data_IF_108933613767
#
_entry.id   IF_108933613767
#
_cell.length_a   1.000
_cell.length_b   1.000
_cell.length_c   1.000
_cell.angle_alpha   90.00
_cell.angle_beta   90.00
_cell.angle_gamma   90.00
#
_symmetry.space_group_name_H-M   'P 1'
#
loop_
_entity.id
_entity.type
_entity.pdbx_description
1 polymer ?
#
# COMPACT_ATOMS: atom_id res chain seq x y z
N UNK A 1 -41.03 42.56 -11.23
CA UNK A 1 -40.70 41.61 -10.17
C UNK A 1 -39.87 40.41 -10.98
N UNK A 2 -38.60 40.50 -9.46
CA UNK A 2 -37.76 39.55 -9.82
C UNK A 2 -37.70 38.62 -8.44
N UNK A 3 -38.28 37.67 -8.47
CA UNK A 3 -37.93 36.37 -7.70
C UNK A 3 -36.64 35.76 -7.49
N UNK A 4 -35.91 36.21 -6.32
CA UNK A 4 -34.42 35.30 -6.45
C UNK A 4 -34.65 34.18 -5.43
N UNK A 5 -34.20 33.09 -6.02
CA UNK A 5 -34.87 31.58 -5.57
C UNK A 5 -33.31 31.72 -4.72
N UNK A 6 -33.19 31.23 -3.59
CA UNK A 6 -32.14 31.26 -2.54
C UNK A 6 -31.49 30.26 -2.64
N UNK A 7 -32.19 29.20 -3.03
CA UNK A 7 -32.02 27.30 -2.72
C UNK A 7 -31.00 26.71 -3.82
N UNK A 8 -30.82 27.27 -4.70
CA UNK A 8 -30.15 26.93 -5.60
C UNK A 8 -28.67 26.91 -5.15
N UNK A 9 -28.22 28.14 -4.59
CA UNK A 9 -27.09 28.17 -4.14
C UNK A 9 -26.55 27.26 -2.51
N UNK A 10 -27.29 26.97 -1.91
CA UNK A 10 -26.75 25.63 -1.37
C UNK A 10 -26.91 24.36 -1.93
N UNK A 11 -27.53 23.84 -2.81
CA UNK A 11 -27.69 22.85 -3.67
C UNK A 11 -26.21 22.37 -4.31
N UNK A 12 -25.66 23.87 -5.23
CA UNK A 12 -24.52 23.14 -5.11
C UNK A 12 -23.22 23.37 -3.78
N UNK A 13 -23.20 23.78 -2.77
CA UNK A 13 -22.48 23.52 -2.09
C UNK A 13 -22.36 22.23 -1.42
N UNK A 14 -23.92 21.01 -1.08
CA UNK A 14 -23.95 19.90 -0.88
C UNK A 14 -23.77 19.44 -2.32
N UNK A 15 -23.73 18.95 -3.41
CA UNK A 15 -23.57 18.66 -4.60
C UNK A 15 -21.70 18.51 -4.06
N UNK A 16 -21.15 19.76 -4.09
CA UNK A 16 -19.76 19.24 -3.97
C UNK A 16 -19.05 18.66 -2.60
N UNK A 17 -19.71 18.34 -1.93
CA UNK A 17 -19.35 17.57 -0.53
C UNK A 17 -19.71 15.84 -1.02
N UNK A 18 -20.57 15.67 -1.65
CA UNK A 18 -20.83 14.38 -2.08
C UNK A 18 -20.05 14.19 -3.06
N UNK A 19 -19.90 15.04 -3.74
CA UNK A 19 -18.67 14.63 -5.00
C UNK A 19 -17.32 15.08 -4.58
N UNK A 20 -16.81 14.71 -3.48
CA UNK A 20 -15.62 14.92 -2.71
C UNK A 20 -15.19 13.81 -1.78
N UNK A 21 -16.44 12.72 -1.75
CA UNK A 21 -16.67 11.24 -0.88
C UNK A 21 -15.88 10.26 -2.20
N UNK A 22 -15.51 10.42 -3.18
CA UNK A 22 -14.88 9.48 -3.70
C UNK A 22 -13.70 10.23 -3.94
N UNK A 23 -13.15 11.27 -3.25
CA UNK A 23 -11.48 11.68 -4.23
C UNK A 23 -10.37 11.19 -2.84
N UNK A 24 -9.61 10.29 -2.64
CA UNK A 24 -8.82 10.32 -2.33
C UNK A 24 -7.48 11.34 -1.90
N UNK A 25 -7.56 11.88 -0.84
CA UNK A 25 -6.80 13.24 -0.92
C UNK A 25 -5.77 12.48 -0.17
N UNK A 26 -4.45 12.39 -0.47
CA UNK A 26 -3.56 12.36 0.31
C UNK A 26 -2.70 13.19 0.61
N UNK A 27 -3.02 14.42 1.66
CA UNK A 27 -2.33 15.29 2.60
C UNK A 27 -1.34 14.63 3.34
N UNK A 28 -0.16 15.12 2.66
CA UNK A 28 1.34 14.86 4.13
C UNK A 28 1.71 15.73 4.41
N UNK A 29 1.16 17.51 4.78
CA UNK A 29 1.73 18.23 5.27
C UNK A 29 2.48 17.94 6.69
N UNK A 30 3.10 18.03 6.62
CA UNK A 30 4.69 18.28 7.89
C UNK A 30 4.80 16.63 8.16
N UNK A 31 4.54 15.19 7.57
CA UNK A 31 4.66 14.21 7.64
C UNK A 31 6.14 13.82 6.60
N UNK A 32 6.35 14.81 5.64
CA UNK A 32 7.42 14.19 4.58
C UNK A 32 8.90 14.82 5.01
N UNK A 33 9.15 15.12 5.89
CA UNK A 33 10.13 15.73 6.23
C UNK A 33 11.84 15.24 5.58
N UNK A 34 12.72 15.93 4.80
CA UNK A 34 13.54 15.72 4.19
C UNK A 34 14.82 15.78 4.99
N UNK A 35 16.15 15.49 4.31
CA UNK A 35 17.46 15.10 5.07
C UNK A 35 18.00 16.33 5.32
N UNK A 36 18.03 17.81 5.07
CA UNK A 36 18.56 18.49 4.76
C UNK A 36 17.88 19.08 6.31
N UNK A 37 16.39 18.87 6.80
CA UNK A 37 15.91 19.44 8.15
C UNK A 37 15.95 18.32 9.56
N UNK A 38 16.28 16.84 8.61
CA UNK A 38 16.31 16.34 9.56
C UNK A 38 16.75 14.86 9.71
N UNK A 39 17.99 14.75 9.40
CA UNK A 39 19.23 13.47 8.49
C UNK A 39 18.69 12.06 9.51
N UNK A 40 19.08 11.17 8.79
CA UNK A 40 18.93 9.88 10.11
C UNK A 40 19.97 9.88 10.37
N UNK A 41 19.54 9.32 11.75
CA UNK A 41 20.11 8.98 12.38
C UNK A 41 20.04 7.27 13.66
N UNK A 42 19.88 6.60 13.04
CA UNK A 42 19.86 5.19 13.56
C UNK A 42 21.27 4.43 13.20
N UNK A 43 20.69 3.16 13.53
CA UNK A 43 22.25 2.37 14.01
C UNK A 43 22.59 1.85 12.39
N UNK A 44 24.24 1.62 11.89
CA UNK A 44 24.43 1.25 10.96
C UNK A 44 23.52 -0.27 10.10
N UNK A 45 23.53 -0.43 8.88
CA UNK A 45 22.59 -1.39 8.37
C UNK A 45 23.27 -2.84 9.35
N UNK A 46 22.07 -3.49 9.81
CA UNK A 46 21.95 -5.32 10.45
C UNK A 46 21.27 -5.40 9.32
N UNK A 47 21.46 -6.43 8.80
CA UNK A 47 20.57 -7.73 8.16
C UNK A 47 19.45 -8.24 9.18
N UNK A 48 17.96 -8.49 8.75
CA UNK A 48 16.92 -8.94 9.54
C UNK A 48 17.10 -10.12 10.08
N UNK A 49 17.52 -11.03 11.45
CA UNK A 49 17.92 -12.28 11.65
C UNK A 49 16.37 -12.94 11.36
N UNK A 50 16.59 -14.29 10.92
CA UNK A 50 15.76 -15.36 10.34
C UNK A 50 14.86 -15.87 11.13
N UNK A 51 15.17 -15.58 12.56
CA UNK A 51 14.10 -16.02 13.27
C UNK A 51 13.51 -14.67 14.14
N UNK A 52 13.66 -13.65 13.19
CA UNK A 52 12.90 -11.98 13.67
C UNK A 52 11.50 -11.80 12.93
N UNK A 53 11.29 -12.54 11.85
CA UNK A 53 9.88 -12.68 10.86
C UNK A 53 9.63 -13.89 11.00
N UNK A 54 8.03 -14.09 10.76
CA UNK A 54 7.62 -15.38 10.06
C UNK A 54 8.29 -15.86 8.62
N UNK A 55 8.90 -16.88 7.86
CA UNK A 55 8.95 -17.15 6.46
C UNK A 55 8.12 -17.75 6.14
N UNK A 56 6.65 -17.77 6.48
CA UNK A 56 5.29 -17.81 5.71
C UNK A 56 4.90 -16.59 4.61
N UNK A 57 5.54 -15.72 5.55
CA UNK A 57 5.92 -14.34 4.62
C UNK A 57 7.11 -14.06 4.01
N UNK A 58 7.04 -12.42 3.06
CA UNK A 58 8.26 -12.30 2.44
C UNK A 58 8.96 -10.84 2.98
N UNK A 59 10.24 -10.37 2.70
CA UNK A 59 10.58 -9.25 3.50
C UNK A 59 10.88 -8.23 2.30
N UNK A 60 10.69 -7.16 2.43
CA UNK A 60 11.45 -6.07 1.59
C UNK A 60 12.02 -4.54 2.21
N UNK A 61 13.19 -5.08 2.14
CA UNK A 61 14.28 -3.79 1.72
C UNK A 61 14.31 -2.52 1.37
N UNK A 62 14.09 -1.10 1.66
CA UNK A 62 14.35 0.13 0.92
C UNK A 62 15.25 0.39 1.36
N UNK A 63 15.38 0.71 0.29
CA UNK A 63 17.42 1.73 0.86
C UNK A 63 17.77 2.76 -0.22
N UNK A 64 17.53 3.84 0.58
CA UNK A 64 18.02 4.96 -0.67
C UNK A 64 19.83 5.71 -0.31
N UNK A 65 20.52 5.30 -1.03
CA UNK A 65 22.34 5.28 -1.67
C UNK A 65 22.28 7.07 -0.78
N UNK A 66 23.38 7.01 -0.09
CA UNK A 66 23.88 8.66 -0.39
C UNK A 66 23.73 9.33 -1.63
N UNK A 67 23.53 10.47 -1.47
CA UNK A 67 24.12 11.94 -2.93
C UNK A 67 24.24 13.48 -2.21
N UNK A 68 24.24 14.39 -2.93
CA UNK A 68 24.11 15.75 -2.54
C UNK A 68 22.99 16.34 -2.51
N UNK A 69 22.17 15.96 -3.38
CA UNK A 69 21.19 15.99 -4.04
C UNK A 69 20.28 15.53 -2.84
N UNK A 70 20.10 14.56 -2.49
CA UNK A 70 19.10 13.93 -1.22
C UNK A 70 19.43 14.58 0.20
N UNK A 71 20.46 15.07 0.49
CA UNK A 71 21.34 15.28 1.96
C UNK A 71 20.09 16.63 1.34
N UNK A 72 20.47 17.86 0.70
CA UNK A 72 19.70 19.14 0.92
C UNK A 72 18.46 18.82 0.66
N UNK A 73 17.63 17.35 0.50
CA UNK A 73 16.39 17.97 0.38
C UNK A 73 15.28 18.36 1.33
N UNK A 74 14.64 18.88 0.99
CA UNK A 74 13.74 19.63 1.77
C UNK A 74 12.44 18.22 2.24
N UNK A 75 11.96 17.65 1.50
CA UNK A 75 10.47 16.85 1.87
C UNK A 75 11.46 15.68 1.21
N UNK A 76 11.22 14.13 1.45
CA UNK A 76 11.77 12.73 1.31
C UNK A 76 10.62 12.29 0.80
N UNK A 77 10.93 11.25 -0.62
CA UNK A 77 9.84 10.62 -1.31
C UNK A 77 8.70 9.81 -0.13
N UNK A 78 7.93 9.37 -0.50
CA UNK A 78 7.22 8.85 0.36
C UNK A 78 6.93 7.52 -0.53
N UNK A 79 6.92 6.22 0.31
CA UNK A 79 6.57 4.87 0.05
C UNK A 79 5.12 4.31 0.21
N UNK A 80 4.44 4.14 -0.86
CA UNK A 80 2.90 2.89 -0.66
C UNK A 80 3.51 1.77 -0.89
N UNK A 81 2.52 0.36 0.05
CA UNK A 81 2.25 -0.51 -0.66
C UNK A 81 0.90 -0.47 -0.82
N UNK A 82 0.54 -1.49 -1.67
CA UNK A 82 -0.83 -1.23 -1.93
C UNK A 82 -1.89 -0.23 -1.35
N UNK A 83 -1.30 0.98 -1.99
CA UNK A 83 -1.92 2.25 -1.64
C UNK A 83 -1.69 2.62 -0.34
N UNK A 84 -1.42 2.84 0.33
CA UNK A 84 -1.20 2.47 2.06
C UNK A 84 0.41 3.46 2.27
N UNK A 85 0.42 4.48 2.51
CA UNK A 85 1.99 5.18 3.00
C UNK A 85 1.99 4.49 4.05
N UNK A 86 3.41 3.91 4.16
CA UNK A 86 4.67 3.34 5.18
C UNK A 86 5.60 4.42 6.16
N UNK A 87 6.22 4.99 4.91
CA UNK A 87 7.34 5.25 5.03
C UNK A 87 7.90 6.51 4.44
N UNK A 88 8.69 7.50 4.80
CA UNK A 88 9.37 8.61 3.58
C UNK A 88 11.19 7.93 3.57
N UNK A 89 11.62 8.34 2.31
CA UNK A 89 12.74 7.39 2.64
C UNK A 89 14.10 8.48 2.44
N UNK A 90 14.14 9.01 3.32
CA UNK A 90 15.59 9.95 3.98
C UNK A 90 17.26 9.70 3.02
N UNK A 91 17.61 10.56 2.75
CA UNK A 91 19.11 10.27 2.18
C UNK A 91 19.91 9.38 3.07
N UNK A 92 20.33 8.43 2.70
CA UNK A 92 21.15 7.55 3.02
C UNK A 92 20.77 6.41 4.12
N UNK A 93 19.59 5.83 3.51
CA UNK A 93 18.93 5.11 4.55
C UNK A 93 18.02 3.69 4.52
N UNK A 94 18.11 2.92 5.19
CA UNK A 94 17.18 1.82 4.82
C UNK A 94 16.30 1.62 5.88
N UNK A 95 15.28 0.91 5.21
CA UNK A 95 14.61 -0.27 6.16
C UNK A 95 13.67 -1.19 5.55
N UNK A 96 13.07 -1.95 6.36
CA UNK A 96 12.07 -3.11 5.77
C UNK A 96 10.87 -2.91 6.16
N UNK A 97 10.18 -3.70 5.58
CA UNK A 97 9.08 -4.30 5.59
C UNK A 97 8.63 -5.82 5.91
N UNK A 98 8.03 -6.48 6.52
CA UNK A 98 7.43 -8.40 6.24
C UNK A 98 5.98 -7.86 5.95
N UNK A 99 6.22 -8.65 4.56
CA UNK A 99 4.47 -8.25 3.86
C UNK A 99 3.93 -9.78 3.58
N UNK A 100 2.75 -9.75 3.47
CA UNK A 100 2.38 -11.07 3.02
C UNK A 100 2.60 -11.69 1.65
N UNK A 101 2.66 -12.46 1.43
CA UNK A 101 3.35 -13.41 -0.42
C UNK A 101 1.86 -13.28 -1.00
N UNK A 102 2.56 -12.76 -2.11
CA UNK A 102 1.23 -12.38 -4.00
C UNK A 102 1.71 -11.20 -4.73
N UNK A 103 1.06 -10.49 -5.12
CA UNK A 103 1.22 -9.60 -6.01
C UNK A 103 0.99 -8.50 -5.22
N UNK A 104 2.27 -7.39 -4.76
CA UNK A 104 2.03 -6.33 -4.04
C UNK A 104 2.61 -5.18 -5.03
N UNK A 105 1.65 -4.43 -4.51
CA UNK A 105 1.62 -2.63 -5.44
C UNK A 105 2.82 -2.18 -4.78
N UNK A 106 3.99 -1.67 -5.68
CA UNK A 106 4.61 -0.62 -4.75
C UNK A 106 4.79 0.67 -5.67
N UNK A 107 4.45 1.92 -4.89
CA UNK A 107 4.49 3.03 -5.37
C UNK A 107 5.24 4.13 -4.39
N UNK A 108 5.92 4.83 -5.24
CA UNK A 108 7.26 5.76 -4.75
C UNK A 108 6.54 7.61 -5.39
N UNK A 109 6.15 8.21 -4.42
CA UNK A 109 5.64 9.75 -4.97
C UNK A 109 6.90 10.80 -4.08
N UNK A 110 6.90 11.86 -4.65
CA UNK A 110 7.74 12.87 -4.14
C UNK A 110 6.60 13.99 -3.67
N UNK A 111 6.60 14.31 -2.87
CA UNK A 111 5.57 15.46 -2.00
C UNK A 111 6.48 16.94 -2.95
N UNK A 112 5.23 17.66 -3.21
CA UNK A 112 5.27 18.79 -3.32
C UNK A 112 4.41 20.05 -2.29
N UNK A 113 5.35 20.60 -1.78
CA UNK A 113 4.64 21.61 -0.06
C UNK A 113 3.69 20.42 0.44
N UNK A 114 3.93 19.11 0.68
CA UNK A 114 3.17 18.53 1.82
C UNK A 114 1.45 18.38 0.63
N UNK A 115 1.71 18.10 -0.90
CA UNK A 115 0.60 18.20 -1.48
C UNK A 115 1.38 16.29 -2.33
N UNK A 116 0.78 15.19 -1.81
CA UNK A 116 1.10 14.28 -3.24
C UNK A 116 0.22 13.64 -4.38
N UNK A 117 -1.07 14.34 -4.23
CA UNK A 117 -1.73 14.14 -5.84
C UNK A 117 -3.13 14.67 -5.13
N UNK A 118 -3.71 14.67 -6.43
CA UNK A 118 -5.52 14.78 -7.03
C UNK A 118 -5.74 13.66 -7.62
N UNK A 119 -6.93 12.51 -7.22
CA UNK A 119 -7.25 11.37 -7.60
C UNK A 119 -5.95 10.95 -9.02
N UNK A 120 -6.13 10.02 -9.72
CA UNK A 120 -5.18 10.05 -11.00
C UNK A 120 -4.21 10.38 -11.69
N UNK A 121 -4.02 12.15 -11.02
CA UNK A 121 -3.24 13.25 -11.19
C UNK A 121 -1.82 12.90 -9.75
N UNK A 122 -0.69 11.84 -9.96
CA UNK A 122 0.32 12.27 -9.34
C UNK A 122 1.13 13.47 -9.77
N UNK A 123 1.74 14.56 -9.27
CA UNK A 123 2.57 15.85 -9.78
C UNK A 123 3.83 14.96 -9.61
N UNK A 124 3.86 14.13 -9.36
CA UNK A 124 5.93 13.28 -8.99
C UNK A 124 5.47 12.12 -8.60
N UNK A 125 4.53 11.13 -9.51
CA UNK A 125 4.84 9.70 -9.07
C UNK A 125 6.77 9.46 -9.97
N UNK A 126 7.30 8.77 -9.00
CA UNK A 126 8.75 8.35 -9.17
C UNK A 126 8.76 7.25 -9.35
N UNK A 127 7.49 5.82 -9.15
CA UNK A 127 7.87 4.91 -9.54
C UNK A 127 6.39 4.08 -9.05
N UNK A 128 6.19 2.73 -9.78
CA UNK A 128 4.67 2.29 -10.10
C UNK A 128 5.09 0.96 -10.26
N UNK A 129 4.82 0.05 -9.47
CA UNK A 129 5.54 -1.47 -9.70
C UNK A 129 4.19 -2.11 -9.00
N UNK A 130 4.53 -2.92 -9.64
CA UNK A 130 3.17 -4.59 -8.97
C UNK A 130 4.59 -5.49 -8.41
N UNK A 131 5.24 -5.74 -7.99
CA UNK A 131 6.18 -6.81 -7.53
C UNK A 131 5.36 -8.22 -6.92
N UNK A 132 5.61 -9.58 -7.37
CA UNK A 132 4.97 -10.61 -6.89
C UNK A 132 6.43 -11.24 -5.99
N UNK A 133 5.81 -11.49 -4.92
CA UNK A 133 6.62 -11.81 -3.67
C UNK A 133 6.28 -13.21 -3.32
N UNK A 134 7.41 -13.70 -2.85
CA UNK A 134 7.50 -15.28 -2.82
C UNK A 134 7.89 -15.84 -1.35
N UNK A 135 7.01 -16.58 -0.72
CA UNK A 135 7.73 -16.85 1.14
C UNK A 135 8.81 -16.98 1.44
N UNK A 136 9.33 -16.78 2.16
CA UNK A 136 10.81 -16.96 2.33
C UNK A 136 11.49 -16.03 1.68
N UNK A 137 11.44 -15.41 0.62
CA UNK A 137 12.20 -14.39 0.26
C UNK A 137 12.14 -12.95 0.32
N UNK A 138 13.54 -12.71 0.43
CA UNK A 138 14.16 -11.14 0.43
C UNK A 138 14.31 -10.12 -0.51
N UNK A 139 13.81 -9.08 -0.56
CA UNK A 139 14.15 -8.56 -1.91
C UNK A 139 14.59 -7.06 -1.54
N UNK A 140 15.44 -6.41 -2.57
CA UNK A 140 16.23 -5.66 -2.09
C UNK A 140 15.39 -4.03 -3.28
N UNK A 141 15.15 -3.10 -2.63
CA UNK A 141 15.05 -2.28 -3.18
C UNK A 141 15.68 -1.51 -3.05
N UNK A 142 15.81 -0.84 -4.08
CA UNK A 142 17.45 0.59 -3.99
C UNK A 142 16.72 1.58 -4.86
N UNK A 143 16.32 2.73 -4.27
CA UNK A 143 16.36 4.19 -4.50
C UNK A 143 17.52 4.49 -4.65
N UNK A 144 17.51 5.50 -6.20
CA UNK A 144 18.63 6.44 -6.22
C UNK A 144 18.66 7.38 -7.79
N UNK A 145 18.15 8.87 -7.34
CA UNK A 145 17.92 9.67 -8.75
C UNK A 145 19.20 9.99 -9.62
N UNK A 146 20.60 9.79 -9.08
CA UNK A 146 21.51 10.13 -9.95
C UNK A 146 22.40 8.95 -10.39
N UNK A 147 22.00 8.20 -10.11
CA UNK A 147 22.79 6.88 -10.63
C UNK A 147 21.85 5.75 -10.30
N UNK A 148 22.11 4.96 -11.60
CA UNK A 148 21.82 3.54 -11.94
C UNK A 148 22.37 2.38 -10.96
N UNK A 149 22.17 1.60 -11.10
CA UNK A 149 23.21 0.27 -10.24
C UNK A 149 23.89 -0.07 -11.84
N UNK A 150 25.05 -0.67 -11.34
CA UNK A 150 25.96 -0.98 -12.31
C UNK A 150 25.37 -2.77 -13.18
N UNK A 151 24.67 -3.06 -11.92
CA UNK A 151 24.03 -4.34 -12.96
C UNK A 151 22.75 -4.88 -12.78
N UNK A 152 21.61 -4.56 -14.24
CA UNK A 152 19.71 -5.24 -13.38
C UNK A 152 19.99 -6.15 -12.89
N UNK A 153 18.50 -6.70 -12.53
CA UNK A 153 18.80 -7.43 -12.16
C UNK A 153 18.12 -8.67 -13.26
N UNK A 154 18.85 -9.90 -13.04
CA UNK A 154 18.82 -10.82 -14.20
C UNK A 154 17.49 -11.24 -14.57
N UNK A 155 16.58 -11.65 -13.31
CA UNK A 155 15.48 -12.58 -13.46
C UNK A 155 13.84 -11.86 -13.80
N UNK A 156 14.68 -9.86 -13.96
CA UNK A 156 13.65 -9.27 -13.82
C UNK A 156 13.32 -8.83 -15.75
N UNK A 157 12.28 -8.66 -15.93
CA UNK A 157 11.93 -8.60 -17.24
C UNK A 157 12.41 -6.69 -17.67
N UNK A 158 13.63 -6.98 -18.66
CA UNK A 158 13.94 -5.68 -19.05
C UNK A 158 13.29 -4.17 -18.88
N UNK A 159 11.81 -4.85 -19.15
CA UNK A 159 10.53 -3.44 -19.08
C UNK A 159 9.77 -3.39 -18.39
N UNK A 160 10.23 -4.32 -17.08
CA UNK A 160 9.32 -4.43 -15.99
C UNK A 160 10.02 -2.90 -14.83
N UNK A 161 9.06 -2.18 -14.39
CA UNK A 161 9.33 -0.78 -13.80
C UNK A 161 10.13 -1.00 -12.74
N UNK A 162 10.33 -1.86 -12.13
CA UNK A 162 11.77 -2.16 -10.84
C UNK A 162 13.01 -2.50 -11.72
N UNK A 163 13.25 -2.73 -13.38
CA UNK A 163 14.38 -3.09 -13.63
C UNK A 163 15.32 -1.44 -13.80
N UNK A 164 14.37 -0.61 -13.82
CA UNK A 164 15.09 1.03 -14.83
C UNK A 164 14.41 1.45 -13.72
N UNK A 165 14.68 3.46 -13.87
CA UNK A 165 14.68 4.38 -13.54
C UNK A 165 14.99 4.96 -11.97
N UNK A 166 14.36 5.45 -11.11
CA UNK A 166 15.07 5.54 -9.73
C UNK A 166 15.22 4.54 -8.51
N UNK A 167 13.89 3.74 -8.36
CA UNK A 167 13.59 2.57 -7.78
C UNK A 167 13.92 1.32 -8.42
N UNK A 168 14.71 0.47 -8.16
CA UNK A 168 15.16 -0.42 -8.51
C UNK A 168 14.93 -1.82 -7.70
N UNK A 169 14.92 -2.64 -8.18
CA UNK A 169 15.15 -3.95 -7.70
C UNK A 169 16.44 -4.39 -7.77
N UNK A 170 16.99 -4.80 -6.74
CA UNK A 170 18.78 -5.42 -6.77
C UNK A 170 19.11 -6.59 -6.29
N UNK A 171 19.74 -7.58 -6.70
CA UNK A 171 19.88 -8.98 -6.18
C UNK A 171 20.54 -8.57 -4.85
N UNK A 172 20.55 -9.56 -3.56
CA UNK A 172 21.40 -9.23 -2.68
C UNK A 172 23.27 -9.00 -2.45
N UNK A 173 23.38 -9.85 -3.86
CA UNK A 173 25.17 -9.84 -3.65
C UNK A 173 25.32 -8.30 -4.56
N UNK A 174 24.54 -7.62 -5.07
CA UNK A 174 24.74 -6.12 -5.63
C UNK A 174 24.06 -5.50 -3.90
N UNK A 175 23.17 -5.84 -3.53
CA UNK A 175 22.58 -4.76 -2.16
C UNK A 175 23.80 -4.52 -1.40
N UNK A 176 24.44 -6.01 -1.00
CA UNK A 176 25.39 -5.76 0.28
C UNK A 176 27.27 -5.49 -0.17
N UNK A 177 27.14 -4.61 -1.61
CA UNK A 177 28.28 -4.24 -1.82
C UNK A 177 28.76 -2.73 -1.40
N UNK A 178 29.56 -2.02 -0.77
CA UNK A 178 30.30 -0.99 -0.66
C UNK A 178 29.22 0.32 -1.27
N UNK A 179 29.07 1.07 -0.57
CA UNK A 179 27.86 2.07 -0.97
C UNK A 179 26.81 1.58 -0.98
N UNK A 180 26.57 0.52 -1.29
CA UNK A 180 25.01 0.20 -1.11
C UNK A 180 24.16 0.30 0.06
N UNK A 181 23.45 -0.78 0.49
CA UNK A 181 22.62 -1.23 1.57
C UNK A 181 23.59 -0.94 3.04
N UNK A 182 24.77 -1.55 3.11
CA UNK A 182 25.34 -1.62 4.14
C UNK A 182 26.33 -0.66 4.48
N UNK A 183 26.33 0.57 3.84
CA UNK A 183 26.70 1.95 4.05
C UNK A 183 25.18 3.00 4.57
N UNK A 184 24.20 2.39 4.72
CA UNK A 184 23.24 2.96 4.95
C UNK A 184 22.64 2.96 6.22
N UNK A 185 22.13 3.98 7.25
CA UNK A 185 21.65 4.12 8.57
C UNK A 185 19.79 3.75 8.36
N UNK A 186 19.79 3.05 9.85
CA UNK A 186 18.34 2.40 9.73
C UNK A 186 17.74 3.86 10.08
N UNK A 187 16.18 3.99 9.41
CA UNK A 187 15.42 5.04 9.06
C UNK A 187 14.68 5.21 10.88
N UNK A 188 14.88 5.02 11.56
CA UNK A 188 14.12 5.84 12.39
C UNK A 188 12.87 6.73 12.56
N UNK A 189 11.62 6.20 13.67
CA UNK A 189 10.68 6.47 13.19
C UNK A 189 11.10 7.86 15.12
N UNK A 190 10.34 9.11 14.77
CA UNK A 190 10.02 9.72 15.66
C UNK A 190 9.02 11.31 15.70
N UNK A 191 9.03 11.93 16.81
CA UNK A 191 8.14 13.19 16.18
C UNK A 191 7.80 13.49 15.19
N UNK A 192 9.10 14.20 14.51
CA UNK A 192 9.29 15.20 13.24
C UNK A 192 9.66 14.22 11.99
N UNK A 193 9.58 13.17 12.17
CA UNK A 193 9.48 12.12 10.68
C UNK A 193 8.79 10.71 11.01
N UNK A 194 7.50 10.88 11.58
CA UNK A 194 6.80 9.45 12.08
C UNK A 194 6.74 8.52 10.83
N UNK A 195 6.93 7.46 10.89
CA UNK A 195 7.08 6.51 10.25
C UNK A 195 6.96 5.20 10.50
N UNK A 196 6.44 3.70 9.44
CA UNK A 196 6.66 2.81 10.21
C UNK A 196 7.53 1.54 9.51
N UNK A 197 9.33 2.08 9.90
CA UNK A 197 10.16 1.53 9.59
C UNK A 197 10.29 0.31 9.95
N UNK A 198 10.83 -0.74 10.07
CA UNK A 198 11.29 -2.45 10.45
C UNK A 198 9.92 -2.77 10.76
N UNK A 199 8.59 -2.97 10.39
CA UNK A 199 7.59 -3.58 10.85
C UNK A 199 7.36 -4.63 10.00
N UNK A 200 5.69 -5.23 10.60
CA UNK A 200 5.52 -6.10 9.93
C UNK A 200 4.08 -5.24 9.26
N UNK A 201 3.86 -6.00 8.03
CA UNK A 201 2.56 -5.08 7.57
C UNK A 201 1.90 -6.08 6.77
N UNK A 202 2.03 -7.30 7.34
CA UNK A 202 1.12 -8.83 6.90
C UNK A 202 -0.73 -8.58 6.73
N UNK A 203 -0.77 -8.31 7.99
CA UNK A 203 -2.22 -8.08 8.48
C UNK A 203 -2.70 -7.08 7.69
N UNK A 204 -2.10 -6.28 7.42
CA UNK A 204 -2.63 -4.89 6.69
C UNK A 204 -2.96 -5.42 5.02
N UNK A 205 -2.29 -5.80 4.26
CA UNK A 205 -1.83 -6.93 3.35
C UNK A 205 -3.09 -7.84 3.43
N UNK A 206 -3.64 -9.11 4.45
CA UNK A 206 -4.42 -9.75 4.02
C UNK A 206 -5.76 -8.77 4.36
N UNK A 207 -5.85 -7.55 5.31
CA UNK A 207 -7.22 -7.12 4.92
C UNK A 207 -7.09 -5.94 3.32
N UNK A 208 -6.10 -5.76 2.50
CA UNK A 208 -6.27 -4.84 1.66
C UNK A 208 -6.63 -6.22 0.40
N UNK A 209 -6.10 -6.77 0.62
CA UNK A 209 -6.61 -8.34 -0.32
C UNK A 209 -7.79 -8.19 -0.34
N UNK A 210 -8.22 -9.13 1.17
CA UNK A 210 -10.08 -9.20 1.16
C UNK A 210 -10.69 -7.77 0.80
N UNK A 211 -10.69 -7.18 0.84
CA UNK A 211 -11.50 -5.82 0.22
C UNK A 211 -11.42 -5.48 -1.23
N UNK A 212 -10.02 -6.09 -2.17
CA UNK A 212 -9.95 -6.01 -3.50
C UNK A 212 -10.64 -7.02 -3.89
N UNK A 213 -10.54 -8.13 -3.63
CA UNK A 213 -11.19 -9.52 -3.33
C UNK A 213 -13.04 -9.25 -3.71
N UNK A 214 -13.06 -8.75 -2.59
CA UNK A 214 -14.57 -8.20 -2.49
C UNK A 214 -15.33 -7.39 -3.45
N UNK A 215 -14.53 -6.07 -3.73
CA UNK A 215 -15.04 -5.23 -4.72
C UNK A 215 -15.02 -6.37 -6.07
N UNK A 216 -13.63 -7.13 -6.64
CA UNK A 216 -13.76 -7.52 -7.96
C UNK A 216 -15.14 -8.51 -7.99
N UNK A 217 -15.29 -9.31 -6.71
CA UNK A 217 -16.71 -10.24 -6.96
C UNK A 217 -17.82 -9.33 -6.83
N UNK A 218 -18.03 -8.10 -6.05
CA UNK A 218 -19.48 -7.37 -6.12
C UNK A 218 -19.56 -6.95 -7.85
N UNK A 219 -18.31 -6.75 -8.29
CA UNK A 219 -18.52 -6.03 -9.48
C UNK A 219 -18.56 -7.84 -10.68
N UNK A 220 -18.29 -8.90 -10.61
CA UNK A 220 -18.18 -9.72 -11.10
C UNK A 220 -19.52 -10.69 -10.79
N UNK A 221 -20.44 -10.10 -10.16
CA UNK A 221 -22.03 -10.43 -9.66
C UNK A 221 -22.45 -9.69 -10.32
N UNK A 222 -22.46 -7.69 -10.10
CA UNK A 222 -23.30 -7.13 -11.45
C UNK A 222 -23.34 -7.57 -12.29
N UNK A 223 -21.78 -7.65 -13.13
CA UNK A 223 -22.13 -8.33 -14.82
C UNK A 223 -22.81 -9.89 -14.97
N UNK A 224 -23.11 -10.92 -14.17
CA UNK A 224 -23.64 -11.73 -13.92
C UNK A 224 -25.03 -11.33 -13.74
N UNK A 225 -25.76 -10.75 -12.99
CA UNK A 225 -27.22 -10.66 -13.26
C UNK A 225 -27.11 -9.71 -14.36
N UNK A 226 -26.78 -8.61 -14.94
CA UNK A 226 -27.05 -8.10 -16.24
C UNK A 226 -27.05 -9.44 -17.21
N UNK A 227 -26.47 -10.37 -17.17
CA UNK A 227 -26.36 -11.57 -18.00
C UNK A 227 -27.64 -12.16 -17.95
N UNK A 228 -27.75 -12.58 -16.59
CA UNK A 228 -29.13 -12.81 -16.14
C UNK A 228 -30.33 -12.10 -16.61
N UNK A 229 -30.59 -11.38 -16.59
CA UNK A 229 -31.66 -10.32 -17.18
C UNK A 229 -32.07 -10.31 -18.95
N UNK A 230 -30.54 -10.38 -19.48
CA UNK A 230 -30.46 -10.60 -21.01
C UNK A 230 -30.90 -11.76 -21.45
N UNK A 231 -30.44 -12.81 -20.29
CA UNK A 231 -31.02 -14.33 -20.99
C UNK A 231 -32.31 -14.50 -20.36
N UNK A 232 -33.42 -13.61 -19.90
CA UNK A 232 -35.00 -13.35 -19.22
C UNK A 232 -34.52 -14.41 -17.96
N UNK A 233 -33.59 -14.50 -17.20
CA UNK A 233 -33.47 -15.60 -16.00
C UNK A 233 -33.38 -14.31 -14.76
N UNK A 234 -34.08 -13.40 -14.94
CA UNK A 234 -34.41 -12.22 -13.88
C UNK A 234 -35.57 -12.33 -13.76
N UNK A 235 -36.02 -12.15 -12.47
CA UNK A 235 -37.12 -11.95 -12.40
C UNK A 235 -37.58 -10.38 -11.74
N UNK A 236 -37.70 -9.89 -12.43
CA UNK A 236 -38.56 -8.11 -12.11
C UNK A 236 -39.27 -7.85 -11.03
N UNK A 237 -38.60 -6.40 -10.33
CA UNK A 237 -39.72 -6.67 -8.97
C UNK A 237 -41.14 -6.11 -9.31
N UNK A 238 -41.99 -7.06 -8.51
CA UNK A 238 -43.75 -6.48 -8.48
C UNK A 238 -43.95 -4.43 -8.92
N UNK A 239 -44.34 -4.12 -8.64
CA UNK A 239 -44.85 -2.70 -8.92
C UNK A 239 -45.10 -1.88 -7.39
N UNK A 240 -45.88 -3.37 -6.65
CA UNK A 240 -46.20 -3.10 -5.15
C UNK A 240 -45.54 -3.73 -4.60
N UNK A 241 -44.36 -4.62 -4.88
CA UNK A 241 -43.11 -4.69 -3.74
C UNK A 241 -41.87 -4.28 -4.37
N UNK A 242 -41.38 -3.40 -4.53
CA UNK A 242 -40.60 -2.97 -5.06
C UNK A 242 -38.92 -3.51 -5.03
N UNK A 243 -38.72 -4.37 -3.77
CA UNK A 243 -37.63 -5.40 -3.11
C UNK A 243 -37.99 -6.56 -3.36
N UNK A 244 -38.96 -6.57 -4.32
CA UNK A 244 -39.08 -8.78 -4.68
C UNK A 244 -38.46 -8.55 -6.18
N UNK A 245 -38.32 -9.88 -6.42
CA UNK A 245 -37.37 -10.10 -7.93
C UNK A 245 -36.19 -10.20 -7.67
N UNK A 246 -35.20 -11.07 -8.82
CA UNK A 246 -34.25 -11.27 -8.14
C UNK A 246 -33.76 -12.38 -9.41
N UNK A 247 -32.25 -13.20 -9.47
CA UNK A 247 -32.11 -13.93 -10.50
C UNK A 247 -32.65 -15.17 -10.16
N UNK A 248 -33.18 -15.88 -10.94
CA UNK A 248 -33.50 -17.33 -10.88
C UNK A 248 -32.92 -18.18 -10.55
N UNK A 249 -31.89 -18.42 -10.77
CA UNK A 249 -30.81 -18.90 -10.61
C UNK A 249 -29.72 -18.63 -9.85
N UNK A 250 -29.24 -19.62 -8.90
CA UNK A 250 -28.01 -18.99 -7.58
C UNK A 250 -27.13 -18.53 -8.40
N UNK A 251 -26.43 -17.60 -8.16
CA UNK A 251 -25.11 -16.55 -8.61
C UNK A 251 -23.81 -17.84 -8.33
N UNK A 252 -22.91 -17.58 -9.19
CA UNK A 252 -21.31 -17.88 -8.86
C UNK A 252 -21.04 -17.10 -7.73
N UNK A 253 -20.82 -15.48 -8.49
CA UNK A 253 -20.64 -13.87 -7.24
C UNK A 253 -20.87 -14.82 -5.67
N UNK A 254 -21.82 -14.92 -5.83
CA UNK A 254 -23.06 -15.08 -4.11
C UNK A 254 -22.00 -16.09 -3.35
N UNK A 255 -21.71 -17.44 -4.26
CA UNK A 255 -20.96 -18.11 -2.97
C UNK A 255 -19.71 -17.95 -3.52
N UNK A 256 -18.70 -17.53 -4.23
CA UNK A 256 -17.40 -16.92 -4.09
C UNK A 256 -17.21 -15.83 -2.81
N UNK A 257 -17.96 -14.98 -2.82
CA UNK A 257 -18.10 -13.66 -2.05
C UNK A 257 -18.35 -14.26 -0.30
N UNK A 258 -19.53 -15.17 0.01
CA UNK A 258 -19.74 -16.27 0.78
C UNK A 258 -18.57 -16.96 1.51
N UNK A 259 -17.70 -17.72 0.39
CA UNK A 259 -16.34 -18.12 0.87
C UNK A 259 -15.78 -17.40 1.52
N UNK A 260 -15.37 -15.99 0.92
CA UNK A 260 -14.15 -14.91 1.36
C UNK A 260 -14.75 -14.19 2.22
N UNK A 261 -16.01 -14.47 2.65
CA UNK A 261 -16.66 -13.73 4.10
C UNK A 261 -15.70 -14.87 5.25
N UNK A 262 -16.29 -16.03 4.81
CA UNK A 262 -15.98 -17.48 5.89
C UNK A 262 -14.70 -17.16 5.91
N UNK A 263 -13.85 -17.34 5.13
CA UNK A 263 -12.04 -17.56 5.16
C UNK A 263 -11.69 -16.16 6.19
N UNK A 264 -12.23 -14.93 5.44
CA UNK A 264 -11.42 -13.77 6.67
C UNK A 264 -12.57 -13.62 7.89
N UNK A 265 -13.37 -14.30 8.01
CA UNK A 265 -13.88 -14.68 9.36
C UNK A 265 -13.12 -15.55 10.28
N UNK A 266 -12.33 -16.39 9.37
CA UNK A 266 -11.96 -17.53 10.22
C UNK A 266 -10.33 -17.09 10.86
N UNK A 267 -9.87 -15.86 9.70
CA UNK A 267 -8.47 -15.27 9.99
C UNK A 267 -8.73 -14.08 11.08
N UNK A 268 -9.51 -13.13 10.94
CA UNK A 268 -10.00 -12.78 12.08
C UNK A 268 -10.75 -13.48 13.27
N UNK A 269 -10.59 -14.24 13.60
CA UNK A 269 -10.65 -15.46 15.00
C UNK A 269 -9.37 -16.13 15.24
N UNK A 270 -8.53 -16.35 14.03
CA UNK A 270 -6.99 -16.47 14.07
C UNK A 270 -6.28 -15.47 15.27
N UNK A 271 -6.18 -14.18 14.37
CA UNK A 271 -5.92 -13.04 15.44
C UNK A 271 -5.86 -12.61 16.75
N UNK A 272 -7.81 -12.52 16.69
CA UNK A 272 -7.98 -12.57 17.96
C UNK A 272 -7.70 -13.61 18.86
N UNK A 273 -7.36 -14.85 18.72
CA UNK A 273 -6.83 -16.06 19.80
C UNK A 273 -5.25 -16.19 19.93
N UNK A 274 -4.42 -15.00 19.03
CA UNK A 274 -3.05 -14.91 18.62
C UNK A 274 -3.21 -13.82 20.32
N UNK A 275 -3.51 -12.65 19.96
CA UNK A 275 -3.66 -11.50 20.57
C UNK A 275 -4.13 -11.80 21.67
N UNK A 276 -5.14 -12.58 22.30
CA UNK A 276 -5.28 -13.24 23.32
C UNK A 276 -4.34 -14.04 24.21
N UNK A 277 -3.73 -14.26 23.56
CA UNK A 277 -2.84 -15.61 23.92
C UNK A 277 -1.49 -14.48 24.73
N UNK A 278 -0.74 -13.78 23.54
CA UNK A 278 0.12 -12.78 23.82
C UNK A 278 0.01 -11.33 25.12
N UNK A 279 -1.89 -11.28 25.13
CA UNK A 279 -1.94 -10.51 26.38
C UNK A 279 -2.38 -11.47 27.76
N UNK A 280 -2.70 -12.52 27.46
CA UNK A 280 -2.66 -13.80 28.92
C UNK A 280 -1.43 -14.01 28.69
N UNK A 281 -0.42 -13.82 29.00
CA UNK A 281 1.33 -13.89 29.56
C UNK A 281 1.51 -12.85 30.37
N UNK A 282 0.76 -11.75 29.96
CA UNK A 282 1.17 -10.41 30.82
C UNK A 282 0.53 -10.57 32.34
N UNK A 283 -0.07 -11.43 33.50
CA UNK A 283 -0.68 -11.39 34.69
C UNK A 283 0.89 -12.44 35.72
N UNK A 284 2.01 -12.48 35.60
CA UNK A 284 2.83 -12.51 36.88
C UNK A 284 3.60 -11.43 37.61
N UNK A 285 3.40 -10.98 39.17
CA UNK A 285 3.41 -10.36 40.26
C UNK A 285 5.07 -10.12 39.97
N UNK A 286 5.54 -8.63 40.05
CA UNK A 286 6.24 -7.99 40.98
C UNK A 286 6.55 -7.19 41.45
#
# INVERSE_FOLDING_TARGET
>A
MKKRVPYLRNAIALLCVVALSGCTIYQSIGKSVGAFLHPVSGHDFVHIDTDAWDQRNAVLYFYRTHSQWAADEIESPSVYIDDKHYFNIRNNSYTWLEVKPGERHIAMRRPLLGLEGLNSFSLSLIADATLRVEPGKIYYLRYNELTEPERRHPDLDPDHPLASGDLQLVTRDYAMQSGQIVSTLFLNSDLLAPNHAGASIVEVNEDMDYKKRKAALEEERELEVEQLKQQGKYESASWYWPFGGGPTEPLEADQKLEALERDYAKLELERKRRREEESGGGWWIF
#
